data_IF_926779522620
#
_entry.id   IF_926779522620
#
_cell.length_a   1.000
_cell.length_b   1.000
_cell.length_c   1.000
_cell.angle_alpha   90.00
_cell.angle_beta   90.00
_cell.angle_gamma   90.00
#
_symmetry.space_group_name_H-M   'P 1'
#
loop_
_entity.id
_entity.type
_entity.pdbx_description
1 polymer ?
#
# COMPACT_ATOMS: atom_id res chain seq x y z
N UNK A 1 7.37 13.17 7.47
CA UNK A 1 7.47 12.10 8.67
C UNK A 1 6.21 11.05 9.32
N UNK A 2 6.56 10.35 9.37
CA UNK A 2 5.85 9.09 9.63
C UNK A 2 5.05 9.33 11.34
N UNK A 3 5.15 10.49 11.94
CA UNK A 3 4.27 10.73 12.85
C UNK A 3 3.03 11.61 12.94
N UNK A 4 2.35 11.56 11.53
CA UNK A 4 0.84 11.54 11.23
C UNK A 4 0.37 10.16 11.85
N UNK A 5 -0.78 10.28 12.43
CA UNK A 5 -2.09 9.05 12.55
C UNK A 5 -3.17 9.08 11.63
N UNK A 6 -2.14 8.77 10.05
CA UNK A 6 -3.05 8.77 8.78
C UNK A 6 -2.54 7.56 7.95
N UNK A 7 -3.76 6.89 7.80
CA UNK A 7 -3.37 5.58 7.06
C UNK A 7 -3.91 6.30 5.51
N UNK A 8 -2.77 5.92 4.63
CA UNK A 8 -3.42 5.98 3.11
C UNK A 8 -3.64 4.39 2.27
N UNK A 9 -4.70 4.76 1.79
CA UNK A 9 -5.12 3.43 0.33
C UNK A 9 -5.24 4.27 -0.70
N UNK A 10 -4.64 3.62 -1.96
CA UNK A 10 -4.97 4.36 -3.43
C UNK A 10 -5.34 3.54 -4.08
N UNK A 11 -6.43 3.80 -5.14
CA UNK A 11 -6.64 3.41 -6.40
C UNK A 11 -8.42 3.23 -6.45
N UNK A 12 -8.47 2.65 -7.74
CA UNK A 12 -10.07 2.33 -8.66
C UNK A 12 -11.15 1.89 -7.37
N UNK A 13 -12.42 2.39 -6.97
CA UNK A 13 -13.25 2.10 -6.31
C UNK A 13 -13.65 0.90 -7.01
N UNK A 14 -13.44 -0.22 -6.86
CA UNK A 14 -13.45 -1.37 -7.78
C UNK A 14 -13.41 -2.26 -6.72
N UNK A 15 -14.32 -3.65 -7.30
CA UNK A 15 -13.84 -5.06 -6.81
C UNK A 15 -12.32 -5.34 -6.26
N UNK A 16 -11.71 -5.21 -7.80
CA UNK A 16 -10.22 -5.39 -7.85
C UNK A 16 -9.37 -4.94 -6.81
N UNK A 17 -9.31 -3.71 -5.91
CA UNK A 17 -8.68 -3.05 -5.11
C UNK A 17 -9.23 -3.14 -3.51
N UNK A 18 -10.34 -4.33 -3.49
CA UNK A 18 -10.59 -4.78 -2.16
C UNK A 18 -11.04 -3.87 -0.97
N UNK A 19 -11.39 -2.67 -1.29
CA UNK A 19 -11.76 -1.44 -0.63
C UNK A 19 -12.53 -2.24 0.82
N UNK A 20 -13.63 -3.12 0.45
CA UNK A 20 -14.24 -3.57 0.73
C UNK A 20 -13.71 -4.61 2.19
N UNK A 21 -12.86 -5.17 1.85
CA UNK A 21 -11.71 -6.00 2.64
C UNK A 21 -11.48 -4.97 3.96
N UNK A 22 -10.60 -3.97 3.02
CA UNK A 22 -9.72 -2.69 4.30
C UNK A 22 -10.96 -2.50 5.23
N UNK A 23 -12.06 -1.98 4.83
CA UNK A 23 -13.07 -1.70 5.56
C UNK A 23 -13.07 -2.96 6.94
N UNK A 24 -12.93 -4.01 6.61
CA UNK A 24 -13.08 -5.20 7.56
C UNK A 24 -12.29 -5.31 8.56
N UNK A 25 -10.89 -4.98 7.97
CA UNK A 25 -9.78 -4.56 8.69
C UNK A 25 -10.16 -3.52 9.41
N UNK A 26 -10.04 -2.66 8.86
CA UNK A 26 -10.46 -1.14 9.62
C UNK A 26 -11.29 -1.29 10.61
N UNK A 27 -12.54 -1.66 10.78
CA UNK A 27 -13.35 -1.90 11.89
C UNK A 27 -12.67 -2.37 13.10
N UNK A 28 -11.85 -3.05 13.13
CA UNK A 28 -11.09 -3.53 14.47
C UNK A 28 -9.84 -2.80 14.77
N UNK A 29 -9.55 -2.03 13.74
CA UNK A 29 -8.24 -0.94 14.36
C UNK A 29 -8.79 0.31 14.64
N UNK A 30 -9.46 0.86 13.88
CA UNK A 30 -10.54 1.96 14.61
C UNK A 30 -11.55 2.26 16.26
N UNK A 31 -11.05 1.07 16.63
CA UNK A 31 -11.86 0.44 17.77
C UNK A 31 -10.35 0.79 19.09
N UNK A 32 -9.74 0.28 18.89
CA UNK A 32 -7.94 -0.17 18.71
C UNK A 32 -7.31 1.26 19.04
N UNK A 33 -7.43 2.05 17.88
CA UNK A 33 -6.43 3.50 17.61
C UNK A 33 -7.78 3.95 17.04
N UNK A 34 -8.89 4.81 18.21
CA UNK A 34 -9.63 5.75 17.58
C UNK A 34 -9.08 7.02 17.23
N UNK A 35 -7.71 7.75 17.66
CA UNK A 35 -7.41 8.76 17.12
C UNK A 35 -6.53 8.45 15.49
N UNK A 36 -6.77 7.34 14.98
CA UNK A 36 -5.98 7.64 13.74
C UNK A 36 -7.27 7.52 12.77
N UNK A 37 -6.46 7.77 11.43
CA UNK A 37 -7.64 8.06 9.95
C UNK A 37 -7.44 7.28 8.96
N UNK A 38 -8.26 7.00 8.37
CA UNK A 38 -7.81 6.00 7.01
C UNK A 38 -8.35 6.87 6.02
N UNK A 39 -7.44 7.23 5.32
CA UNK A 39 -7.88 7.95 3.90
C UNK A 39 -7.75 7.01 2.50
N UNK A 40 -8.92 6.84 2.14
CA UNK A 40 -8.58 5.78 0.85
C UNK A 40 -8.91 7.27 -0.44
N UNK A 41 -8.43 7.36 -1.54
CA UNK A 41 -8.31 8.22 -2.62
C UNK A 41 -8.49 7.23 -4.49
N UNK A 42 -9.22 7.55 -4.47
CA UNK A 42 -9.83 6.89 -5.92
C UNK A 42 -11.18 7.69 -7.19
N UNK A 43 -10.93 6.62 -7.98
CA UNK A 43 -11.70 7.13 -9.16
C UNK A 43 -13.24 5.79 -9.34
N UNK A 44 -14.43 6.34 -8.97
CA UNK A 44 -15.04 5.40 -9.29
C UNK A 44 -16.63 5.61 -8.26
N UNK A 45 -17.21 4.46 -8.28
CA UNK A 45 -18.77 4.73 -7.59
C UNK A 45 -18.07 4.58 -5.78
N UNK A 46 -18.70 5.25 -4.92
CA UNK A 46 -18.15 5.10 -3.64
C UNK A 46 -19.28 4.59 -2.53
N UNK A 47 -20.48 4.50 -3.17
CA UNK A 47 -21.55 4.22 -2.70
C UNK A 47 -21.66 2.69 -1.58
N UNK A 48 -21.85 1.98 -2.46
CA UNK A 48 -21.28 0.47 -1.74
C UNK A 48 -20.56 0.27 -0.22
N UNK A 49 -19.03 1.34 -0.35
CA UNK A 49 -18.71 1.30 0.39
C UNK A 49 -18.74 2.29 1.87
N UNK A 50 -19.95 3.49 0.84
CA UNK A 50 -20.24 3.88 2.16
C UNK A 50 -21.76 3.41 2.83
N UNK A 51 -22.10 2.74 2.40
CA UNK A 51 -23.39 1.67 2.76
C UNK A 51 -22.77 0.79 4.13
N UNK A 52 -21.29 0.01 3.46
CA UNK A 52 -20.88 -0.83 4.39
C UNK A 52 -20.21 -0.05 5.71
N UNK A 53 -19.14 1.07 5.53
CA UNK A 53 -18.68 1.65 6.49
C UNK A 53 -20.03 1.94 7.54
N UNK A 54 -21.05 2.50 7.44
CA UNK A 54 -22.28 2.96 7.87
C UNK A 54 -22.33 1.82 8.39
N UNK A 55 -22.95 0.01 7.99
CA UNK A 55 -23.10 -1.08 8.77
C UNK A 55 -21.97 -1.40 9.54
N UNK A 56 -20.97 -1.06 9.39
CA UNK A 56 -19.91 -1.23 10.28
C UNK A 56 -19.27 -0.36 11.31
N UNK A 57 -20.59 0.59 10.91
CA UNK A 57 -20.43 1.90 12.02
C UNK A 57 -18.82 2.59 12.36
N UNK A 58 -18.25 2.79 10.96
CA UNK A 58 -16.76 3.11 10.94
C UNK A 58 -16.83 4.68 10.88
N UNK A 59 -15.26 4.50 12.16
CA UNK A 59 -14.84 6.25 12.28
C UNK A 59 -13.79 6.53 11.49
N UNK A 60 -13.79 7.80 11.59
CA UNK A 60 -11.95 8.29 10.90
C UNK A 60 -11.82 7.80 9.81
N UNK A 61 -13.23 7.57 9.26
CA UNK A 61 -12.63 6.99 7.34
C UNK A 61 -13.04 7.94 6.53
N UNK A 62 -12.19 8.21 5.86
CA UNK A 62 -12.44 9.12 4.69
C UNK A 62 -12.38 8.60 2.87
N UNK A 63 -13.16 8.48 2.67
CA UNK A 63 -13.35 8.14 1.06
C UNK A 63 -13.23 9.32 0.09
N UNK A 64 -11.98 9.42 -0.43
CA UNK A 64 -11.61 10.64 -1.03
C UNK A 64 -11.86 10.41 -2.62
N UNK A 65 -11.63 11.34 -3.29
CA UNK A 65 -11.49 11.26 -4.54
C UNK A 65 -10.29 11.60 -5.44
N UNK A 66 -9.72 10.61 -6.50
CA UNK A 66 -8.49 11.04 -6.84
C UNK A 66 -8.48 12.27 -7.22
N UNK A 67 -7.02 12.59 -6.66
CA UNK A 67 -6.16 13.94 -6.60
C UNK A 67 -4.94 13.74 -7.54
N UNK A 68 -4.17 14.60 -8.36
CA UNK A 68 -3.06 14.67 -9.24
C UNK A 68 -1.70 14.38 -8.36
N UNK A 69 -1.93 15.15 -7.15
CA UNK A 69 -1.00 15.19 -6.07
C UNK A 69 -1.20 13.88 -4.98
N UNK A 70 -1.03 13.03 -5.21
CA UNK A 70 -1.01 11.50 -4.14
C UNK A 70 0.28 11.81 -3.24
N UNK A 71 1.61 12.12 -4.42
CA UNK A 71 2.82 12.27 -3.41
C UNK A 71 2.92 13.01 -2.31
N UNK A 72 1.94 13.57 -2.40
CA UNK A 72 1.73 15.17 -1.16
C UNK A 72 0.49 14.18 -0.15
N UNK A 73 -0.29 13.33 -0.70
CA UNK A 73 -0.99 12.21 0.48
C UNK A 73 -0.15 11.33 0.75
N UNK A 74 0.23 10.57 0.32
CA UNK A 74 1.62 9.45 0.90
C UNK A 74 2.31 10.37 1.44
N UNK A 75 2.75 11.24 2.45
CA UNK A 75 3.63 12.20 2.93
C UNK A 75 3.23 12.59 4.03
N UNK A 76 1.69 12.90 3.94
CA UNK A 76 1.02 13.37 4.93
C UNK A 76 0.35 11.64 6.05
N UNK A 77 0.98 10.92 5.50
CA UNK A 77 0.26 9.53 6.04
C UNK A 77 1.82 8.70 6.44
N UNK A 78 1.40 8.12 7.46
CA UNK A 78 2.40 7.16 8.73
C UNK A 78 2.28 5.47 7.80
N UNK A 79 1.51 5.08 7.27
CA UNK A 79 1.25 3.48 6.42
C UNK A 79 0.02 3.53 5.97
N UNK A 80 1.14 2.99 4.28
CA UNK A 80 0.48 2.29 3.54
C UNK A 80 -0.56 1.49 3.10
N UNK A 81 -1.94 1.17 2.98
CA UNK A 81 -2.47 -0.06 2.98
C UNK A 81 -2.38 -0.44 1.25
N UNK A 82 -2.65 -1.61 0.87
CA UNK A 82 -3.14 -2.06 -0.58
C UNK A 82 -3.94 -3.88 -0.11
N UNK A 83 -5.10 -3.41 -0.13
CA UNK A 83 -5.85 -4.79 0.18
C UNK A 83 -6.54 -5.55 -1.26
N UNK A 84 -5.73 -5.10 -2.31
CA UNK A 84 -6.21 -5.35 -3.81
C UNK A 84 -6.36 -6.84 -4.07
N UNK A 85 -7.53 -7.74 -4.61
CA UNK A 85 -7.73 -8.78 -4.39
C UNK A 85 -6.35 -9.48 -5.69
N UNK A 86 -6.04 -8.60 -6.91
CA UNK A 86 -5.00 -9.51 -7.50
C UNK A 86 -4.58 -7.85 -8.46
N UNK A 87 -3.12 -7.61 -8.49
CA UNK A 87 -2.68 -6.72 -9.26
C UNK A 87 -1.38 -6.80 -10.46
N UNK A 88 -1.24 -6.03 -11.38
CA UNK A 88 -0.26 -5.96 -12.20
C UNK A 88 0.65 -6.40 -12.06
N UNK A 89 1.42 -4.79 -11.46
CA UNK A 89 2.40 -4.39 -10.51
C UNK A 89 2.02 -4.17 -9.33
N UNK A 90 1.02 -3.08 -8.92
CA UNK A 90 0.98 -2.60 -7.75
C UNK A 90 2.19 -1.22 -7.71
N UNK A 91 1.77 -0.30 -8.70
CA UNK A 91 2.57 1.07 -8.64
C UNK A 91 2.35 2.26 -7.26
N UNK A 92 1.24 2.04 -6.86
CA UNK A 92 0.56 2.93 -5.78
C UNK A 92 1.62 2.29 -4.82
N UNK A 93 1.78 0.97 -4.48
CA UNK A 93 2.89 0.67 -3.41
C UNK A 93 4.37 1.54 -3.60
N UNK A 94 4.67 1.45 -4.40
CA UNK A 94 6.15 1.40 -5.26
C UNK A 94 6.31 3.09 -5.04
N UNK A 95 5.22 4.04 -5.26
CA UNK A 95 5.01 5.09 -5.12
C UNK A 95 5.17 5.44 -3.16
N UNK A 96 4.34 5.01 -2.19
CA UNK A 96 4.04 5.09 -1.10
C UNK A 96 5.49 5.16 -0.64
N UNK A 97 6.37 3.93 -0.60
CA UNK A 97 7.63 3.63 -0.34
C UNK A 97 8.52 4.48 -0.97
N UNK A 98 8.27 4.84 -2.07
CA UNK A 98 9.45 6.08 -2.50
C UNK A 98 9.52 6.94 -1.35
N UNK A 99 8.20 7.46 -1.19
CA UNK A 99 8.01 8.72 -0.38
C UNK A 99 8.55 8.26 1.14
N UNK A 100 8.99 7.17 1.35
CA UNK A 100 9.13 6.42 2.30
C UNK A 100 8.09 6.21 3.43
N UNK A 101 7.00 5.97 3.06
CA UNK A 101 5.97 5.16 4.00
C UNK A 101 5.87 3.49 3.46
N UNK A 102 5.95 2.84 4.87
CA UNK A 102 6.14 1.44 5.09
C UNK A 102 4.46 1.24 4.65
N UNK A 103 4.79 0.09 3.61
CA UNK A 103 2.83 -0.47 3.02
C UNK A 103 2.69 -1.91 3.84
N UNK A 104 1.50 -2.10 4.13
CA UNK A 104 1.44 -3.36 4.37
C UNK A 104 0.00 -3.99 3.50
N UNK A 105 0.42 -4.33 2.76
CA UNK A 105 -0.51 -5.39 1.84
C UNK A 105 -0.82 -6.86 1.54
N UNK A 106 -2.45 -7.00 1.06
CA UNK A 106 -2.20 -8.54 0.83
C UNK A 106 -1.34 -8.80 -0.48
N UNK A 107 -0.55 -10.33 -0.13
CA UNK A 107 0.18 -11.06 -0.91
C UNK A 107 -0.75 -11.77 -2.01
N UNK A 108 -1.25 -10.75 -2.67
CA UNK A 108 -2.26 -11.25 -4.07
C UNK A 108 -1.46 -11.55 -4.88
N UNK A 109 -1.78 -12.57 -6.38
CA UNK A 109 -1.02 -13.24 -7.31
C UNK A 109 -0.21 -11.89 -7.94
N UNK A 110 0.72 -11.66 -8.50
CA UNK A 110 1.36 -10.53 -8.91
C UNK A 110 1.72 -9.22 -8.00
N UNK A 111 3.06 -8.19 -8.29
CA UNK A 111 3.34 -7.31 -7.81
C UNK A 111 3.75 -6.83 -6.23
N UNK A 112 2.88 -7.21 -5.14
CA UNK A 112 2.60 -6.49 -3.96
C UNK A 112 4.39 -7.68 -3.33
N UNK A 113 4.43 -8.77 -3.71
CA UNK A 113 5.29 -10.05 -2.98
C UNK A 113 7.22 -9.49 -3.91
N UNK A 114 6.69 -8.81 -5.39
CA UNK A 114 7.77 -8.42 -6.06
C UNK A 114 8.12 -6.99 -5.49
N UNK A 115 7.90 -6.16 -5.08
CA UNK A 115 7.54 -4.99 -4.78
C UNK A 115 8.46 -5.15 -2.98
N UNK A 116 7.55 -5.80 -2.01
CA UNK A 116 8.05 -5.54 -0.62
C UNK A 116 8.61 -7.09 0.06
N UNK A 117 9.22 -6.53 0.44
CA UNK A 117 10.18 -7.62 1.00
C UNK A 117 9.89 -7.85 2.87
N UNK A 118 9.03 -8.64 2.70
CA UNK A 118 8.57 -9.06 4.04
C UNK A 118 9.29 -8.48 5.28
N UNK A 119 8.69 -8.09 6.24
CA UNK A 119 9.58 -7.61 7.57
C UNK A 119 10.54 -6.84 7.03
N UNK A 120 11.24 -6.06 6.37
CA UNK A 120 12.29 -5.64 5.70
C UNK A 120 11.75 -3.85 5.69
N UNK A 121 10.69 -4.09 4.80
CA UNK A 121 10.39 -2.45 3.81
C UNK A 121 8.80 -2.36 4.06
N UNK A 122 8.25 -3.49 4.30
CA UNK A 122 7.02 -3.20 4.57
C UNK A 122 6.41 -5.05 4.96
N UNK A 123 5.25 -5.06 4.98
CA UNK A 123 4.38 -6.09 6.08
C UNK A 123 3.48 -6.76 4.71
N UNK A 124 3.92 -8.37 4.57
CA UNK A 124 2.45 -8.88 3.63
C UNK A 124 1.97 -9.65 4.09
N UNK A 125 0.61 -10.03 3.95
CA UNK A 125 -0.52 -10.44 4.39
C UNK A 125 -1.16 -11.86 3.33
N UNK A 126 -1.53 -12.68 3.95
CA UNK A 126 -2.07 -13.56 3.14
C UNK A 126 -3.28 -13.39 2.46
N UNK A 127 -3.64 -13.29 0.92
CA UNK A 127 -4.47 -12.64 0.48
C UNK A 127 -6.21 -12.95 0.93
N UNK A 128 -6.85 -12.09 1.27
CA UNK A 128 -8.14 -12.06 1.54
C UNK A 128 -7.95 -12.18 3.67
N UNK A 129 -7.26 -12.20 3.68
CA UNK A 129 -7.34 -12.30 5.55
C UNK A 129 -7.43 -11.03 6.06
N UNK A 130 -8.32 -10.50 6.13
CA UNK A 130 -8.75 -9.32 6.95
C UNK A 130 -8.28 -9.16 8.49
N UNK A 131 -8.45 -9.75 9.09
CA UNK A 131 -7.90 -9.91 10.47
C UNK A 131 -6.56 -9.89 10.74
N UNK A 132 -5.47 -10.58 9.83
CA UNK A 132 -3.95 -10.65 10.07
C UNK A 132 -3.69 -8.82 8.94
N UNK A 133 -4.76 -8.67 8.07
CA UNK A 133 -4.34 -7.19 7.93
C UNK A 133 -4.55 -6.31 9.41
N UNK A 134 -5.82 -5.78 10.06
CA UNK A 134 -6.00 -5.11 11.10
C UNK A 134 -4.70 -5.53 12.05
N UNK A 135 -4.26 -6.55 11.94
CA UNK A 135 -2.93 -6.93 13.16
C UNK A 135 -1.79 -6.57 12.68
N UNK A 136 -1.69 -6.47 11.53
CA UNK A 136 -0.23 -5.79 10.70
C UNK A 136 -0.49 -4.27 10.49
N UNK A 137 -1.52 -3.72 10.72
CA UNK A 137 -1.34 -2.78 10.35
C UNK A 137 -1.61 -2.25 12.17
N UNK A 138 -2.03 -2.67 12.80
CA UNK A 138 -1.82 -2.21 14.70
C UNK A 138 -0.61 -2.39 15.08
N UNK A 139 0.12 -3.51 14.68
CA UNK A 139 1.49 -3.64 14.66
C UNK A 139 2.50 -2.37 14.15
N UNK A 140 1.82 -1.53 13.04
CA UNK A 140 2.88 -0.78 13.31
C UNK A 140 2.55 0.51 13.48
N UNK A 141 1.02 0.86 13.94
CA UNK A 141 0.82 1.76 14.59
C UNK A 141 1.20 1.77 16.31
N UNK A 142 1.46 0.75 16.52
CA UNK A 142 1.81 1.08 18.08
C UNK A 142 3.39 0.48 17.68
N UNK A 143 3.95 0.17 17.32
CA UNK A 143 5.55 0.24 16.89
C UNK A 143 6.19 1.24 15.68
N UNK A 144 6.30 2.66 16.56
CA UNK A 144 6.36 3.73 15.98
C UNK A 144 8.32 3.69 15.63
N UNK A 145 8.83 3.03 16.12
CA UNK A 145 10.91 2.94 15.83
C UNK A 145 10.58 1.81 14.46
N UNK A 146 9.92 0.83 14.54
CA UNK A 146 9.72 -0.14 13.46
C UNK A 146 9.52 0.80 12.13
N UNK A 147 8.13 1.00 12.59
CA UNK A 147 7.88 2.00 11.39
C UNK A 147 8.65 2.83 10.48
N UNK A 148 9.03 3.43 11.41
CA UNK A 148 10.39 4.37 10.67
C UNK A 148 11.18 4.00 10.48
N UNK A 149 11.72 2.81 10.89
CA UNK A 149 13.05 1.84 10.34
C UNK A 149 12.56 1.62 8.68
N UNK A 150 11.67 0.62 8.99
CA UNK A 150 10.97 0.34 7.54
C UNK A 150 10.55 1.38 6.32
N UNK A 151 10.05 2.14 7.01
CA UNK A 151 10.12 3.28 5.92
C UNK A 151 11.06 3.37 5.30
N UNK A 152 12.39 3.71 6.10
CA UNK A 152 13.81 4.32 5.75
C UNK A 152 14.06 3.63 4.96
N UNK A 153 13.64 2.18 5.15
CA UNK A 153 14.36 0.99 4.37
C UNK A 153 13.31 1.17 2.79
N UNK A 154 12.25 0.70 3.22
CA UNK A 154 11.36 1.25 1.91
C UNK A 154 11.71 2.16 0.88
N UNK A 155 12.00 3.49 1.20
CA UNK A 155 12.56 4.29 0.31
C UNK A 155 13.78 4.03 -0.08
N UNK A 156 15.30 3.05 0.30
CA UNK A 156 15.98 2.57 -0.30
C UNK A 156 15.64 1.38 -1.20
N UNK A 157 14.74 0.10 -1.16
CA UNK A 157 14.95 -1.13 -1.56
C UNK A 157 13.99 -0.67 -2.85
N UNK A 158 13.01 0.67 -2.94
CA UNK A 158 12.34 0.84 -3.94
C UNK A 158 12.70 1.07 -5.43
N UNK A 159 13.91 1.98 -5.07
CA UNK A 159 14.64 2.62 -5.95
C UNK A 159 15.47 1.52 -7.42
N UNK A 160 15.05 -0.07 -6.13
CA UNK A 160 15.50 -0.82 -7.81
C UNK A 160 14.28 -0.85 -8.98
N UNK A 161 13.61 -0.24 -8.65
CA UNK A 161 12.75 0.30 -9.64
C UNK A 161 12.25 1.42 -10.25
N UNK A 162 13.52 1.75 -9.91
CA UNK A 162 14.01 3.85 -10.74
C UNK A 162 14.02 3.28 -12.32
N UNK A 163 13.68 4.04 -13.00
CA UNK A 163 13.37 4.41 -14.57
C UNK A 163 14.71 3.71 -14.85
N UNK A 164 15.84 4.80 -14.64
CA UNK A 164 17.43 4.89 -15.10
C UNK A 164 17.70 2.92 -14.38
N UNK A 165 17.66 2.51 -13.61
CA UNK A 165 17.83 1.09 -13.16
C UNK A 165 17.61 0.04 -14.09
N UNK A 166 15.86 0.26 -14.63
CA UNK A 166 14.90 -0.82 -15.52
C UNK A 166 15.53 -0.06 -16.93
N UNK A 167 15.61 0.57 -16.86
CA UNK A 167 16.20 0.97 -18.60
C UNK A 167 17.59 0.16 -18.75
N UNK A 168 18.42 0.37 -17.70
CA UNK A 168 19.92 -0.15 -17.96
C UNK A 168 19.67 -1.95 -18.37
N UNK A 169 18.86 -2.12 -17.64
CA UNK A 169 18.82 -3.73 -17.53
C UNK A 169 17.63 -4.13 -18.57
N UNK A 170 16.82 -3.42 -19.87
CA UNK A 170 16.38 -3.13 -20.97
C UNK A 170 17.61 -3.22 -22.07
N UNK A 171 18.71 -2.35 -21.94
CA UNK A 171 19.60 -2.00 -22.94
C UNK A 171 20.31 -3.62 -22.71
N UNK A 172 20.35 -3.78 -21.55
CA UNK A 172 21.48 -4.72 -21.36
C UNK A 172 21.04 -6.81 -22.11
N UNK A 173 19.96 -6.36 -22.08
CA UNK A 173 18.57 -7.74 -22.66
C UNK A 173 18.40 -7.26 -24.32
N UNK A 174 18.45 -6.49 -24.40
CA UNK A 174 18.44 -6.15 -25.86
C UNK A 174 19.86 -6.36 -26.48
N UNK A 175 21.48 -5.74 -26.06
CA UNK A 175 22.30 -6.07 -26.10
C UNK A 175 22.91 -7.62 -26.11
N UNK A 176 22.58 -8.13 -24.93
CA UNK A 176 22.37 -9.83 -25.20
C UNK A 176 21.57 -10.40 -26.29
N UNK A 177 20.77 -10.66 -26.81
CA UNK A 177 20.39 -10.64 -27.79
C UNK A 177 20.75 -10.59 -29.25
N UNK A 178 20.82 -9.06 -29.13
CA UNK A 178 21.81 -8.81 -30.74
C UNK A 178 23.12 -9.47 -30.45
N UNK A 179 23.45 -9.73 -29.88
CA UNK A 179 25.11 -10.39 -29.67
C UNK A 179 25.06 -12.28 -29.82
N UNK A 180 23.85 -12.42 -29.85
CA UNK A 180 24.05 -13.76 -29.82
C UNK A 180 24.02 -14.59 -28.37
N UNK A 181 24.06 -14.27 -27.04
CA UNK A 181 24.59 -14.35 -26.35
C UNK A 181 23.47 -15.07 -25.60
N UNK A 182 22.68 -16.27 -25.86
CA UNK A 182 21.35 -16.91 -25.14
C UNK A 182 21.95 -17.48 -23.80
N UNK A 183 21.34 -17.16 -22.89
CA UNK A 183 21.79 -17.40 -21.08
C UNK A 183 21.16 -18.69 -21.00
#
# INVERSE_FOLDING_TARGET
DLNNKRISAAGRYTYQKGFDLLLEAWSKVCDQHPDWELHIYGKGDKTAYQVQAGKLKLKNLFLENATPDMFCKYRESSIFVSSSRFEGFGMVIAEAMTCGVPAVSFACPCGPKDIIRDGEDGLLVENGKTEELAEKINYLIENKQIRKEMGKKARINVQRFAEDVIMQQWIQLFNNLLNGTEQ
#
